data_IF_120965997576
#
_entry.id   IF_120965997576
#
_cell.length_a   1.000
_cell.length_b   1.000
_cell.length_c   1.000
_cell.angle_alpha   90.00
_cell.angle_beta   90.00
_cell.angle_gamma   90.00
#
_symmetry.space_group_name_H-M   'P 1'
#
loop_
_entity.id
_entity.type
_entity.pdbx_description
1 polymer ?
#
# COMPACT_ATOMS: atom_id res chain seq x y z
N UNK A 1 -14.64 5.68 -14.84
CA UNK A 1 -14.48 5.39 -15.99
C UNK A 1 -14.23 3.94 -16.50
N UNK A 2 -14.77 3.89 -17.98
CA UNK A 2 -14.63 2.33 -18.73
C UNK A 2 -13.17 1.94 -18.30
N UNK A 3 -13.13 0.71 -18.99
CA UNK A 3 -11.95 0.04 -18.84
C UNK A 3 -11.29 -0.10 -19.85
N UNK A 4 -10.10 0.21 -20.44
CA UNK A 4 -9.06 0.27 -21.08
C UNK A 4 -7.84 -1.06 -20.72
N UNK A 5 -7.74 -1.67 -21.81
CA UNK A 5 -6.36 -1.87 -22.18
C UNK A 5 -5.31 -1.78 -21.96
N UNK A 6 -5.08 -0.27 -21.84
CA UNK A 6 -3.86 0.56 -21.97
C UNK A 6 -3.74 0.60 -20.66
N UNK A 7 -4.34 0.61 -19.59
CA UNK A 7 -4.09 1.11 -18.27
C UNK A 7 -4.88 0.12 -17.23
N UNK A 8 -3.98 -0.30 -16.22
CA UNK A 8 -4.90 -1.09 -15.51
C UNK A 8 -5.65 -0.10 -14.59
N UNK A 9 -7.01 -0.64 -13.76
CA UNK A 9 -7.76 0.47 -12.85
C UNK A 9 -6.85 1.29 -12.12
N UNK A 10 -6.17 0.84 -11.18
CA UNK A 10 -5.13 1.10 -10.25
C UNK A 10 -4.49 2.68 -10.92
N UNK A 11 -3.65 2.38 -12.26
CA UNK A 11 -3.37 3.42 -12.89
C UNK A 11 -4.06 4.80 -13.65
N UNK A 12 -5.33 4.47 -13.99
CA UNK A 12 -6.36 4.94 -14.39
C UNK A 12 -6.67 5.80 -13.39
N UNK A 13 -7.21 5.42 -12.44
CA UNK A 13 -7.24 6.38 -11.26
C UNK A 13 -6.41 7.52 -10.88
N UNK A 14 -4.98 7.16 -10.30
CA UNK A 14 -4.18 8.06 -9.59
C UNK A 14 -4.22 9.22 -11.53
N UNK A 15 -3.97 8.38 -12.58
CA UNK A 15 -3.76 9.68 -13.40
C UNK A 15 -4.95 10.31 -13.81
N UNK A 16 -6.41 10.44 -13.23
CA UNK A 16 -7.09 10.97 -13.37
C UNK A 16 -7.89 11.85 -12.01
N UNK A 17 -6.55 11.27 -10.80
CA UNK A 17 -6.85 12.29 -9.98
C UNK A 17 -5.61 13.14 -10.07
N UNK A 18 -4.79 13.45 -10.87
CA UNK A 18 -3.54 14.41 -11.29
C UNK A 18 -2.52 13.79 -10.61
N UNK A 19 -2.24 12.57 -9.75
CA UNK A 19 -1.27 11.90 -9.42
C UNK A 19 -0.04 11.93 -10.57
N UNK A 20 1.19 12.03 -10.06
CA UNK A 20 2.09 11.75 -11.02
C UNK A 20 2.53 10.29 -11.48
N UNK A 21 2.29 10.24 -12.79
CA UNK A 21 2.45 8.48 -13.49
C UNK A 21 3.21 9.14 -14.56
N UNK A 22 4.54 8.40 -14.58
CA UNK A 22 5.40 8.90 -15.77
C UNK A 22 5.15 9.76 -17.19
N UNK A 23 5.86 10.58 -18.17
CA UNK A 23 4.75 10.75 -18.80
C UNK A 23 4.39 10.16 -20.00
N UNK A 24 5.04 8.55 -20.23
CA UNK A 24 3.92 7.67 -20.95
C UNK A 24 2.92 7.20 -20.72
N UNK A 25 2.18 7.38 -19.47
CA UNK A 25 1.32 7.03 -18.76
C UNK A 25 0.61 8.21 -18.71
N UNK A 26 1.05 10.03 -18.91
CA UNK A 26 -0.34 11.01 -18.63
C UNK A 26 -0.41 10.61 -20.32
N UNK A 27 0.42 10.21 -21.30
CA UNK A 27 0.13 10.48 -23.03
C UNK A 27 -1.02 9.74 -23.28
N UNK A 28 -0.72 8.17 -22.30
CA UNK A 28 -1.87 7.19 -22.36
C UNK A 28 -2.90 7.27 -21.90
N UNK A 29 -3.18 8.29 -21.14
CA UNK A 29 -4.91 8.69 -20.20
C UNK A 29 -5.41 9.65 -21.32
N UNK A 30 -4.35 10.81 -21.51
CA UNK A 30 -4.94 11.49 -23.22
C UNK A 30 -5.56 10.27 -24.48
N UNK A 31 -4.60 9.15 -24.65
CA UNK A 31 -5.16 8.61 -25.56
C UNK A 31 -6.68 7.80 -24.96
N UNK A 32 -6.95 7.77 -24.23
CA UNK A 32 -8.16 6.99 -23.81
C UNK A 32 -9.07 8.05 -23.78
N UNK A 33 -8.81 8.94 -22.85
CA UNK A 33 -9.62 10.76 -23.02
C UNK A 33 -10.40 11.02 -24.76
N UNK A 34 -9.07 10.56 -25.08
CA UNK A 34 -9.88 11.36 -27.04
C UNK A 34 -10.47 10.23 -27.75
N UNK A 35 -10.50 9.08 -27.46
CA UNK A 35 -11.12 7.27 -27.56
C UNK A 35 -12.66 7.66 -26.96
N UNK A 36 -12.59 7.96 -26.05
CA UNK A 36 -13.65 7.94 -25.01
C UNK A 36 -14.56 9.33 -25.71
N UNK A 37 -14.08 10.13 -25.89
CA UNK A 37 -14.86 11.30 -26.08
C UNK A 37 -15.41 11.53 -27.63
N UNK A 38 -14.29 10.80 -28.85
CA UNK A 38 -15.29 10.53 -30.07
C UNK A 38 -16.55 9.46 -30.02
N UNK A 39 -17.11 9.02 -28.80
CA UNK A 39 -18.01 7.77 -29.03
C UNK A 39 -19.48 8.95 -29.58
N UNK A 40 -19.98 8.37 -30.31
CA UNK A 40 -21.25 9.19 -30.80
C UNK A 40 -22.38 9.27 -30.02
N UNK A 41 -22.44 8.34 -28.99
CA UNK A 41 -23.34 8.56 -27.46
C UNK A 41 -22.89 9.07 -26.65
N UNK A 42 -23.22 10.52 -26.08
CA UNK A 42 -23.22 11.63 -25.67
C UNK A 42 -22.71 10.97 -24.02
N UNK A 43 -23.64 9.73 -23.74
CA UNK A 43 -23.55 9.39 -22.24
C UNK A 43 -22.53 8.38 -22.07
N UNK A 44 -21.59 7.91 -23.05
CA UNK A 44 -20.68 7.12 -23.10
C UNK A 44 -19.28 7.82 -23.03
N UNK A 45 -19.22 9.20 -23.14
CA UNK A 45 -18.13 10.08 -23.18
C UNK A 45 -17.33 10.32 -21.97
N UNK A 46 -16.50 10.92 -21.81
CA UNK A 46 -15.42 10.71 -20.36
C UNK A 46 -16.45 12.07 -19.57
N UNK A 47 -16.16 11.63 -18.04
CA UNK A 47 -16.81 11.78 -17.27
C UNK A 47 -18.28 12.02 -17.17
N UNK A 48 -18.95 11.19 -18.09
CA UNK A 48 -20.49 11.47 -18.62
C UNK A 48 -20.86 9.80 -17.91
N UNK A 49 -20.71 9.15 -18.13
CA UNK A 49 -20.94 7.62 -17.59
C UNK A 49 -20.17 7.48 -15.74
N UNK A 50 -20.86 6.80 -15.02
CA UNK A 50 -20.61 6.55 -14.21
C UNK A 50 -20.92 6.75 -12.77
N UNK A 51 -20.42 6.75 -11.28
CA UNK A 51 -21.03 7.47 -10.40
C UNK A 51 -20.38 8.63 -10.19
N UNK A 52 -21.59 9.66 -9.82
CA UNK A 52 -21.39 11.11 -9.96
C UNK A 52 -21.45 11.68 -8.87
N UNK A 53 -21.03 12.53 -8.31
CA UNK A 53 -21.37 13.88 -7.09
C UNK A 53 -22.92 13.30 -6.27
N UNK A 54 -23.43 12.89 -7.00
CA UNK A 54 -25.37 12.71 -6.11
C UNK A 54 -24.62 11.78 -5.12
N UNK A 55 -24.14 10.56 -6.40
CA UNK A 55 -23.95 9.02 -5.61
C UNK A 55 -23.29 9.23 -4.40
N UNK A 56 -22.13 9.81 -4.71
CA UNK A 56 -21.50 10.36 -3.35
C UNK A 56 -21.57 10.78 -2.35
N UNK A 57 -22.54 12.15 -2.36
CA UNK A 57 -23.30 12.26 -1.57
C UNK A 57 -24.28 11.69 -0.80
N UNK A 58 -24.84 10.72 -1.56
CA UNK A 58 -25.83 9.57 -1.06
C UNK A 58 -24.81 8.33 -0.10
N UNK A 59 -23.56 8.18 -0.41
CA UNK A 59 -22.43 7.34 0.56
C UNK A 59 -22.04 8.18 1.29
N UNK A 60 -21.68 9.14 1.23
CA UNK A 60 -21.93 10.15 2.71
C UNK A 60 -23.16 10.32 3.64
N UNK A 61 -23.99 10.10 3.00
CA UNK A 61 -25.17 9.89 3.43
C UNK A 61 -25.46 8.94 4.56
N UNK A 62 -25.41 7.33 3.53
CA UNK A 62 -25.49 6.09 4.16
C UNK A 62 -24.49 6.08 5.46
N UNK A 63 -23.17 7.15 5.14
CA UNK A 63 -21.98 6.42 6.33
C UNK A 63 -22.93 7.09 7.53
N UNK A 64 -23.48 8.26 7.77
CA UNK A 64 -23.83 9.28 8.57
C UNK A 64 -25.13 8.28 9.47
N UNK A 65 -25.97 8.02 8.43
CA UNK A 65 -26.92 7.19 9.34
C UNK A 65 -27.12 6.37 9.42
N UNK A 66 -25.60 4.75 9.76
CA UNK A 66 -25.79 3.94 9.78
C UNK A 66 -25.36 4.03 11.45
N UNK A 67 -25.98 3.21 12.14
CA UNK A 67 -25.38 3.01 13.89
C UNK A 67 -23.68 2.30 13.89
N UNK A 68 -23.69 1.53 13.00
CA UNK A 68 -22.00 0.92 13.14
C UNK A 68 -20.56 1.92 13.17
N UNK A 69 -21.55 3.19 12.09
CA UNK A 69 -20.36 4.09 12.08
C UNK A 69 -19.99 5.18 13.26
N UNK A 70 -21.78 5.25 13.75
CA UNK A 70 -21.15 6.11 14.85
C UNK A 70 -20.89 5.23 16.63
N UNK A 71 -19.92 4.10 15.82
CA UNK A 71 -19.98 3.65 17.88
C UNK A 71 -18.84 4.45 18.68
N UNK A 72 -18.24 5.21 18.17
CA UNK A 72 -17.24 5.76 18.96
C UNK A 72 -16.81 7.76 18.43
N UNK A 73 -15.85 7.91 19.03
CA UNK A 73 -15.24 9.59 18.29
C UNK A 73 -15.71 10.41 17.11
N UNK A 74 -15.06 9.03 16.48
CA UNK A 74 -15.13 9.25 14.95
C UNK A 74 -15.59 8.35 13.78
N UNK A 75 -15.81 8.59 12.95
CA UNK A 75 -16.26 7.25 11.54
C UNK A 75 -15.04 6.59 11.28
N UNK A 76 -14.98 5.19 10.57
CA UNK A 76 -13.77 4.65 10.55
C UNK A 76 -13.64 4.83 9.28
N UNK A 77 -12.90 4.73 8.14
CA UNK A 77 -12.67 5.16 7.41
C UNK A 77 -13.08 3.74 6.22
N UNK A 78 -12.91 2.52 7.00
CA UNK A 78 -13.06 1.20 6.07
C UNK A 78 -14.80 1.03 6.28
N UNK A 79 -15.52 1.90 6.92
CA UNK A 79 -16.94 2.13 7.01
C UNK A 79 -17.46 2.43 5.39
N UNK A 80 -16.48 3.73 4.59
CA UNK A 80 -17.15 3.67 3.20
C UNK A 80 -17.13 2.87 2.23
N UNK A 81 -16.55 1.85 2.60
CA UNK A 81 -17.04 0.58 1.49
C UNK A 81 -18.05 -0.33 1.56
N UNK A 82 -18.54 -0.78 2.67
CA UNK A 82 -20.11 -0.67 3.03
C UNK A 82 -21.23 0.74 1.80
N UNK A 83 -20.94 1.72 2.92
CA UNK A 83 -21.63 2.63 2.21
C UNK A 83 -21.61 2.75 0.67
N UNK A 84 -20.70 2.50 0.02
CA UNK A 84 -20.45 2.34 -1.64
C UNK A 84 -20.75 1.06 -2.12
N UNK A 85 -20.54 0.12 -1.72
CA UNK A 85 -20.97 -0.78 -2.17
C UNK A 85 -23.02 -0.43 -1.99
N UNK A 86 -23.52 -0.21 -0.98
CA UNK A 86 -25.13 0.03 -0.88
C UNK A 86 -25.31 1.15 -2.00
N UNK A 87 -24.66 2.11 -2.23
CA UNK A 87 -25.26 2.88 -3.05
C UNK A 87 -25.03 2.59 -4.86
N UNK A 88 -23.97 1.83 -5.41
CA UNK A 88 -23.56 0.96 -6.42
C UNK A 88 -24.67 -0.25 -6.55
N UNK A 89 -25.13 -0.91 -5.49
CA UNK A 89 -26.28 -1.75 -5.97
C UNK A 89 -27.97 -0.98 -6.00
N UNK A 90 -27.87 -0.02 -5.29
CA UNK A 90 -29.17 0.22 -5.61
C UNK A 90 -29.17 1.48 -6.68
N UNK A 91 -28.27 2.20 -7.04
CA UNK A 91 -28.58 3.20 -8.12
C UNK A 91 -27.71 2.93 -9.03
N UNK A 92 -26.63 1.89 -9.26
CA UNK A 92 -26.12 1.60 -10.55
C UNK A 92 -27.70 1.05 -11.38
N UNK A 93 -28.16 1.46 -12.29
CA UNK A 93 -28.64 0.59 -13.21
C UNK A 93 -28.52 -0.15 -14.19
N UNK A 94 -27.49 -0.28 -14.70
CA UNK A 94 -26.25 -0.45 -15.85
C UNK A 94 -25.42 -2.09 -15.47
N UNK A 95 -26.08 -3.08 -15.76
CA UNK A 95 -25.36 -4.35 -14.57
C UNK A 95 -24.43 -4.09 -15.05
N UNK A 96 -23.75 -4.22 -16.24
CA UNK A 96 -21.97 -3.93 -16.41
C UNK A 96 -21.11 -3.40 -16.08
N UNK A 97 -21.97 -1.82 -15.42
CA UNK A 97 -21.35 -1.08 -15.03
C UNK A 97 -20.84 -1.57 -13.20
N UNK A 98 -22.54 -1.93 -12.72
CA UNK A 98 -22.51 -2.27 -11.20
C UNK A 98 -21.71 -3.26 -11.13
N UNK A 99 -21.42 -4.49 -12.19
CA UNK A 99 -19.86 -5.15 -12.14
C UNK A 99 -18.80 -4.75 -12.46
N UNK A 100 -18.63 -3.71 -13.36
CA UNK A 100 -17.35 -3.20 -12.90
C UNK A 100 -17.03 -1.91 -11.36
N UNK A 101 -17.79 -1.46 -10.70
CA UNK A 101 -18.05 -0.69 -9.93
C UNK A 101 -17.64 -1.72 -8.48
N UNK A 102 -18.15 -3.02 -8.48
CA UNK A 102 -18.22 -3.48 -7.45
C UNK A 102 -16.31 -4.53 -7.96
N UNK A 103 -15.84 -4.47 -8.58
CA UNK A 103 -14.42 -5.18 -8.95
C UNK A 103 -13.85 -4.20 -8.54
N UNK A 104 -13.93 -2.78 -8.84
CA UNK A 104 -13.32 -1.55 -8.59
C UNK A 104 -12.68 -1.44 -7.30
N UNK A 105 -14.29 -1.47 -6.11
CA UNK A 105 -14.03 -1.41 -4.84
C UNK A 105 -13.59 -2.27 -4.21
N UNK A 106 -13.22 -3.95 -4.67
CA UNK A 106 -12.50 -4.62 -3.95
C UNK A 106 -11.33 -4.37 -4.46
N UNK A 107 -10.69 -3.77 -5.36
CA UNK A 107 -9.29 -3.23 -5.44
C UNK A 107 -9.13 -2.10 -4.57
N UNK A 108 -9.69 -1.47 -4.32
CA UNK A 108 -9.72 -0.35 -3.22
C UNK A 108 -9.81 -0.73 -1.46
N UNK A 109 -10.45 -2.14 -1.21
CA UNK A 109 -10.63 -2.60 -0.13
C UNK A 109 -9.30 -3.22 -0.24
N UNK A 110 -8.43 -3.88 -1.28
CA UNK A 110 -7.37 -4.77 -1.20
C UNK A 110 -6.14 -3.82 -0.82
N UNK A 111 -6.18 -2.17 -1.47
CA UNK A 111 -5.70 -1.13 -1.53
C UNK A 111 -5.18 -0.40 0.32
N UNK A 112 -6.82 -0.58 1.11
CA UNK A 112 -6.38 0.18 1.87
C UNK A 112 -6.54 -1.11 3.32
N UNK A 113 -6.30 -2.22 3.10
CA UNK A 113 -5.65 -3.42 3.59
C UNK A 113 -4.56 -3.74 3.61
N UNK A 114 -3.75 -3.26 2.75
CA UNK A 114 -2.03 -2.79 2.61
C UNK A 114 -2.24 -1.70 3.26
N UNK A 115 -2.60 -0.57 2.92
CA UNK A 115 -2.38 1.02 3.91
C UNK A 115 -1.82 0.32 5.74
N UNK A 116 -3.42 -0.44 5.87
CA UNK A 116 -3.49 -0.59 7.54
C UNK A 116 -2.34 -1.73 7.67
N UNK A 117 -1.93 -2.79 6.97
CA UNK A 117 -0.62 -3.61 6.95
C UNK A 117 0.59 -2.53 7.41
N UNK A 118 0.83 -1.17 6.78
CA UNK A 118 1.81 -0.85 6.35
C UNK A 118 1.45 -0.02 8.02
N UNK A 119 0.51 0.65 8.54
CA UNK A 119 0.39 1.32 9.50
C UNK A 119 0.34 0.52 10.97
N UNK A 120 -0.24 -0.80 10.83
CA UNK A 120 -0.09 -1.52 12.49
C UNK A 120 1.50 -2.43 12.43
N UNK A 121 2.31 -2.10 11.16
CA UNK A 121 3.81 -2.31 11.15
C UNK A 121 4.47 -1.33 11.92
N UNK A 122 4.27 0.02 11.32
CA UNK A 122 4.96 1.11 11.98
C UNK A 122 4.20 1.31 13.40
N UNK A 123 2.92 0.73 13.89
CA UNK A 123 2.88 0.53 15.14
C UNK A 123 3.45 0.11 15.76
N UNK A 124 3.78 -1.39 15.28
CA UNK A 124 4.78 -2.62 15.84
C UNK A 124 5.97 -2.00 16.29
N UNK A 125 6.24 -1.48 15.33
CA UNK A 125 8.02 -1.27 15.71
C UNK A 125 8.39 -0.20 16.52
N UNK A 126 6.86 0.57 16.73
CA UNK A 126 7.10 1.98 17.77
C UNK A 126 7.93 3.10 16.65
N UNK A 127 7.86 2.99 15.25
CA UNK A 127 8.61 3.88 14.67
C UNK A 127 7.52 4.38 13.82
N UNK A 128 7.32 5.47 13.01
CA UNK A 128 6.11 5.91 11.89
C UNK A 128 6.51 5.76 10.58
N UNK A 129 7.93 5.59 10.67
CA UNK A 129 8.43 5.28 9.14
C UNK A 129 9.47 4.01 9.08
N UNK A 130 8.76 2.66 10.04
CA UNK A 130 9.74 1.50 10.13
C UNK A 130 9.72 0.95 8.85
N UNK A 131 8.83 0.40 8.29
CA UNK A 131 8.76 0.33 6.19
C UNK A 131 9.41 0.83 5.60
N UNK A 132 9.26 2.55 5.86
CA UNK A 132 10.26 3.16 4.62
C UNK A 132 11.57 3.06 4.97
N UNK A 133 12.24 2.58 6.26
CA UNK A 133 13.64 2.78 6.76
C UNK A 133 14.01 1.66 6.44
N UNK A 134 13.14 0.29 6.35
CA UNK A 134 13.72 -1.24 6.12
C UNK A 134 13.28 -1.37 4.30
N UNK A 135 12.63 -0.74 3.75
CA UNK A 135 12.68 -0.50 2.29
C UNK A 135 14.05 -0.10 1.82
N UNK A 136 13.98 0.77 2.54
CA UNK A 136 15.44 1.47 1.67
C UNK A 136 16.70 0.66 2.34
N UNK A 137 16.92 0.42 3.50
CA UNK A 137 17.69 -0.49 3.88
C UNK A 137 18.28 -1.74 3.15
N UNK A 138 17.01 -2.40 2.47
CA UNK A 138 16.88 -3.45 1.32
C UNK A 138 17.64 -3.17 -0.02
N UNK A 139 17.20 -1.76 -0.39
CA UNK A 139 17.76 -0.97 -1.82
C UNK A 139 18.94 -1.04 -1.47
N UNK A 140 19.26 -0.31 -0.22
CA UNK A 140 20.71 -0.37 -0.40
C UNK A 140 21.70 -1.45 0.10
N UNK A 141 20.98 -2.31 0.17
CA UNK A 141 21.88 -3.87 0.70
C UNK A 141 21.70 -4.38 -0.92
N UNK A 142 20.94 -4.21 -1.84
CA UNK A 142 21.20 -5.06 -3.27
C UNK A 142 21.90 -3.81 -4.09
N UNK A 143 22.17 -3.11 -3.71
CA UNK A 143 22.73 -1.92 -4.10
C UNK A 143 24.43 -2.34 -4.18
N UNK A 144 24.59 -2.56 -2.65
CA UNK A 144 25.73 -2.85 -1.92
C UNK A 144 26.67 -4.05 -2.55
N UNK A 145 25.45 -5.31 -2.76
CA UNK A 145 25.95 -6.60 -3.32
C UNK A 145 26.72 -6.55 -4.69
N UNK A 146 26.54 -5.75 -5.23
CA UNK A 146 27.39 -5.77 -6.54
C UNK A 146 27.93 -4.66 -6.52
N UNK A 147 28.59 -4.14 -5.56
CA UNK A 147 30.21 -3.34 -5.00
C UNK A 147 31.27 -4.38 -5.08
N UNK A 148 32.04 -4.17 -5.67
CA UNK A 148 33.32 -4.75 -6.20
C UNK A 148 34.11 -4.40 -4.75
N UNK A 149 34.59 -5.64 -4.11
CA UNK A 149 35.40 -5.24 -2.87
C UNK A 149 34.66 -5.23 -1.65
N UNK A 150 33.45 -5.96 -1.16
CA UNK A 150 32.88 -6.53 0.16
C UNK A 150 34.15 -7.14 0.79
N UNK A 151 34.67 -6.53 1.72
CA UNK A 151 35.53 -7.39 2.80
C UNK A 151 35.00 -8.57 3.62
N UNK A 152 35.55 -9.04 4.73
CA UNK A 152 35.09 -10.41 4.97
C UNK A 152 33.44 -10.55 5.41
N UNK A 153 33.36 -9.25 6.40
CA UNK A 153 32.34 -8.71 7.26
C UNK A 153 31.21 -8.49 6.47
N UNK A 154 31.46 -8.04 4.75
CA UNK A 154 29.92 -8.05 4.02
C UNK A 154 29.34 -6.35 4.63
N UNK A 155 30.66 -5.52 4.85
CA UNK A 155 30.17 -4.30 5.79
C UNK A 155 30.11 -2.81 4.18
N UNK A 156 29.18 -2.47 3.51
CA UNK A 156 29.47 -1.34 2.45
C UNK A 156 28.98 -0.29 3.27
N UNK A 157 29.91 0.82 2.74
CA UNK A 157 29.32 2.40 3.29
C UNK A 157 28.78 2.95 2.25
N UNK A 158 27.51 3.74 2.24
CA UNK A 158 27.37 4.15 0.92
C UNK A 158 26.87 5.83 1.86
N UNK A 159 26.91 6.35 0.88
CA UNK A 159 26.60 8.28 1.21
C UNK A 159 25.15 8.50 0.42
N UNK A 160 24.92 8.75 1.88
CA UNK A 160 23.04 9.09 2.13
C UNK A 160 22.85 10.10 1.05
N UNK A 161 21.79 10.10 0.09
CA UNK A 161 21.13 11.08 -0.87
C UNK A 161 20.72 12.37 0.17
N UNK A 162 20.16 12.23 1.10
CA UNK A 162 19.31 13.26 1.67
C UNK A 162 20.76 14.15 2.54
N UNK A 163 21.19 13.85 3.93
CA UNK A 163 22.50 14.35 4.15
C UNK A 163 23.84 14.58 4.19
N UNK A 164 24.15 13.44 2.98
CA UNK A 164 25.71 13.34 2.23
C UNK A 164 26.50 12.56 3.38
N UNK A 165 26.21 11.78 3.90
CA UNK A 165 26.48 11.38 5.27
C UNK A 165 27.19 9.80 4.75
N UNK A 166 28.80 9.89 5.21
CA UNK A 166 28.90 8.16 5.02
C UNK A 166 28.31 7.15 6.04
N UNK A 167 26.86 5.85 5.33
CA UNK A 167 26.62 4.89 6.47
C UNK A 167 27.06 4.17 6.02
N UNK A 168 27.43 3.54 7.17
CA UNK A 168 27.90 2.15 7.27
C UNK A 168 26.52 0.72 7.48
N UNK A 169 26.49 0.03 6.54
CA UNK A 169 25.60 -1.02 6.23
C UNK A 169 26.20 -2.62 6.51
N UNK A 170 25.63 -3.13 6.86
CA UNK A 170 25.89 -4.54 6.97
C UNK A 170 24.77 -5.66 5.85
N UNK A 171 25.57 -6.01 4.59
CA UNK A 171 24.76 -6.91 4.09
C UNK A 171 24.18 -8.31 4.27
N UNK A 172 23.16 -8.54 4.29
CA UNK A 172 22.03 -9.37 5.25
C UNK A 172 21.88 -9.73 3.72
N UNK A 173 22.34 -11.22 3.08
CA UNK A 173 22.05 -11.91 1.63
C UNK A 173 20.92 -12.56 2.03
N UNK A 174 20.59 -13.25 3.16
CA UNK A 174 19.39 -14.19 3.73
C UNK A 174 17.96 -12.88 4.05
N UNK A 175 18.56 -11.89 4.79
CA UNK A 175 17.12 -10.88 4.20
C UNK A 175 17.15 -10.57 3.17
N UNK A 176 18.17 -10.69 2.36
CA UNK A 176 17.69 -10.36 0.82
C UNK A 176 16.88 -11.57 0.40
N UNK A 177 17.45 -12.89 0.13
CA UNK A 177 17.01 -13.84 -0.77
C UNK A 177 15.49 -14.24 0.20
N UNK A 178 14.79 -13.70 1.39
CA UNK A 178 13.70 -13.89 1.88
C UNK A 178 12.99 -12.97 1.30
N UNK A 179 13.06 -11.47 0.96
CA UNK A 179 12.33 -10.35 -0.04
C UNK A 179 11.96 -10.52 -1.09
N UNK A 180 13.20 -11.27 -1.69
CA UNK A 180 13.01 -11.83 -2.84
C UNK A 180 12.42 -13.31 -3.41
N UNK A 181 12.43 -14.07 -2.40
CA UNK A 181 11.35 -14.95 -2.51
C UNK A 181 10.40 -14.55 -2.03
N UNK A 182 9.75 -14.03 -1.70
CA UNK A 182 8.53 -13.25 -1.35
C UNK A 182 7.46 -12.70 -2.62
N UNK A 183 8.81 -11.97 -3.07
CA UNK A 183 8.18 -10.97 -4.64
C UNK A 183 8.51 -12.39 -5.89
N UNK A 184 8.38 -13.50 -5.24
CA UNK A 184 8.36 -14.41 -6.36
C UNK A 184 9.66 -15.06 -7.18
N UNK A 185 10.54 -14.30 -6.70
CA UNK A 185 12.07 -14.56 -7.63
C UNK A 185 12.35 -15.32 -7.41
N UNK A 186 12.35 -17.00 -7.85
CA UNK A 186 12.76 -18.51 -7.65
C UNK A 186 13.85 -18.68 -8.34
N UNK A 187 14.47 -17.97 -9.17
CA UNK A 187 15.74 -17.86 -10.20
C UNK A 187 16.51 -17.02 -10.05
N UNK A 188 18.01 -17.47 -10.12
CA UNK A 188 19.12 -16.32 -10.02
C UNK A 188 19.11 -14.76 -11.30
N UNK A 189 18.44 -15.49 -12.62
CA UNK A 189 18.38 -14.49 -12.78
C UNK A 189 16.90 -13.60 -12.98
N UNK A 190 15.93 -13.91 -12.73
CA UNK A 190 15.00 -13.21 -12.27
C UNK A 190 15.32 -12.24 -10.81
N UNK A 191 16.17 -12.67 -9.86
CA UNK A 191 16.86 -12.01 -8.70
C UNK A 191 17.66 -10.71 -9.38
N UNK A 192 18.95 -11.28 -10.15
CA UNK A 192 19.91 -10.30 -10.80
C UNK A 192 19.05 -9.02 -11.93
N UNK A 193 17.71 -9.32 -12.61
CA UNK A 193 17.18 -8.49 -13.32
C UNK A 193 16.39 -7.47 -12.33
N UNK A 194 15.74 -8.24 -11.48
CA UNK A 194 15.07 -7.22 -10.37
C UNK A 194 15.72 -6.53 -9.71
N UNK A 195 17.23 -6.76 -9.33
CA UNK A 195 18.14 -5.95 -8.58
C UNK A 195 18.49 -4.86 -9.59
N UNK A 196 18.79 -5.01 -10.92
CA UNK A 196 19.46 -4.30 -11.78
C UNK A 196 18.48 -2.99 -11.80
N UNK A 197 17.00 -3.81 -11.92
CA UNK A 197 15.89 -2.79 -12.42
C UNK A 197 15.62 -1.55 -10.77
N UNK A 198 16.06 -1.90 -9.39
CA UNK A 198 16.29 -1.61 -8.57
C UNK A 198 16.96 -0.54 -8.54
N UNK A 199 18.30 -0.83 -9.02
CA UNK A 199 19.32 -0.05 -8.73
C UNK A 199 19.35 0.68 -9.41
N UNK A 200 18.91 0.83 -11.03
CA UNK A 200 18.22 1.91 -12.07
C UNK A 200 17.22 2.64 -11.49
N UNK A 201 16.16 2.57 -10.87
CA UNK A 201 15.57 3.43 -10.40
C UNK A 201 16.36 3.91 -9.26
N UNK A 202 16.67 3.43 -8.52
CA UNK A 202 17.56 4.15 -7.44
C UNK A 202 18.49 5.38 -8.39
N UNK A 203 19.30 5.06 -8.55
CA UNK A 203 20.11 5.94 -9.65
C UNK A 203 19.22 7.36 -10.25
N UNK A 204 18.12 6.80 -11.05
CA UNK A 204 17.33 7.74 -11.52
C UNK A 204 16.45 8.95 -11.22
N UNK A 205 15.68 7.74 -10.10
CA UNK A 205 14.70 8.73 -9.28
C UNK A 205 15.93 9.76 -8.21
N UNK A 206 16.55 9.24 -7.17
CA UNK A 206 17.17 9.87 -6.31
C UNK A 206 17.92 11.06 -6.75
N UNK A 207 18.30 10.98 -8.04
CA UNK A 207 19.55 12.17 -9.06
C UNK A 207 18.01 13.41 -8.84
N UNK A 208 16.59 13.00 -9.03
CA UNK A 208 15.76 14.15 -9.19
C UNK A 208 14.82 14.51 -8.35
N UNK A 209 14.88 13.22 -6.94
CA UNK A 209 14.23 13.34 -5.58
C UNK A 209 15.22 12.94 -4.83
N UNK A 210 15.84 13.49 -3.99
CA UNK A 210 16.99 12.87 -2.84
C UNK A 210 15.78 12.39 -1.80
N UNK A 211 14.45 12.74 -1.31
CA UNK A 211 13.85 12.00 -0.45
C UNK A 211 12.88 10.70 -1.23
N UNK A 212 13.09 10.46 -2.40
CA UNK A 212 12.57 8.68 -3.25
C UNK A 212 12.25 7.74 -2.17
N UNK A 213 11.94 7.07 -1.84
CA UNK A 213 11.94 6.38 -0.93
C UNK A 213 11.30 5.26 -1.06
N UNK A 214 10.45 4.55 -2.10
CA UNK A 214 10.13 3.65 -3.09
C UNK A 214 9.10 2.93 -2.29
N UNK A 215 8.61 3.69 -1.73
CA UNK A 215 6.85 3.65 -0.65
C UNK A 215 6.17 3.28 -2.00
N UNK A 216 6.33 3.93 -3.10
CA UNK A 216 5.32 4.06 -4.55
C UNK A 216 5.37 2.43 -4.76
N UNK A 217 6.36 1.70 -4.50
CA UNK A 217 6.17 0.37 -5.02
C UNK A 217 6.00 -0.60 -4.05
N UNK A 218 4.23 -1.07 -4.29
CA UNK A 218 3.82 -1.97 -3.36
C UNK A 218 4.35 -2.92 -3.07
N UNK A 219 4.27 -4.16 -4.22
CA UNK A 219 4.87 -5.38 -3.87
C UNK A 219 6.23 -5.88 -3.43
N UNK A 220 7.52 -4.57 -3.62
CA UNK A 220 8.37 -4.40 -2.59
C UNK A 220 7.96 -4.09 -1.10
N UNK A 221 7.24 -3.17 -0.42
CA UNK A 221 6.91 -2.67 0.33
C UNK A 221 6.18 -3.80 0.87
N UNK A 222 5.14 -4.34 0.62
CA UNK A 222 4.82 -6.06 1.14
C UNK A 222 5.51 -7.06 1.42
N UNK A 223 6.50 -7.37 0.38
CA UNK A 223 7.63 -8.05 0.66
C UNK A 223 8.45 -7.98 2.13
N UNK A 224 9.08 -6.55 1.87
CA UNK A 224 9.76 -6.14 3.01
C UNK A 224 9.01 -6.50 4.25
N UNK A 225 7.99 -5.93 4.38
CA UNK A 225 7.05 -6.17 5.77
C UNK A 225 6.78 -7.41 6.00
N UNK A 226 6.63 -8.33 5.21
CA UNK A 226 6.06 -9.86 5.44
C UNK A 226 7.24 -10.47 5.95
N UNK A 227 8.47 -9.81 5.62
CA UNK A 227 9.69 -11.11 5.66
C UNK A 227 9.63 -10.17 7.40
N UNK A 228 10.08 -8.98 7.74
CA UNK A 228 10.37 -8.56 8.75
C UNK A 228 9.18 -8.93 9.90
N UNK A 229 7.84 -9.23 9.40
CA UNK A 229 6.70 -9.68 10.64
C UNK A 229 7.42 -11.09 10.96
N UNK A 230 7.32 -11.76 9.87
CA UNK A 230 7.68 -13.43 10.83
C UNK A 230 8.95 -13.73 11.22
N UNK A 231 9.90 -13.01 11.22
CA UNK A 231 11.22 -12.67 12.12
C UNK A 231 11.50 -12.04 13.49
N UNK A 232 10.20 -11.14 14.02
CA UNK A 232 10.38 -11.15 15.22
C UNK A 232 8.84 -11.73 15.82
N UNK A 233 8.18 -12.48 15.27
CA UNK A 233 6.88 -12.89 15.95
C UNK A 233 7.65 -14.51 15.97
N UNK A 234 8.98 -14.91 17.12
CA UNK A 234 8.41 -15.95 17.94
C UNK A 234 7.70 -16.47 18.97
N UNK A 235 6.80 -17.71 18.40
CA UNK A 235 5.62 -18.13 18.85
C UNK A 235 4.15 -17.81 18.89
N UNK A 236 3.41 -16.62 17.91
CA UNK A 236 2.03 -16.67 17.58
C UNK A 236 1.93 -17.20 16.15
N UNK A 237 3.01 -17.38 15.58
CA UNK A 237 3.01 -17.89 13.88
C UNK A 237 2.25 -16.66 13.76
N UNK A 238 1.97 -15.52 14.00
CA UNK A 238 1.56 -14.10 12.80
C UNK A 238 1.39 -12.84 14.04
N UNK A 239 1.76 -11.89 13.39
CA UNK A 239 0.98 -10.39 13.81
C UNK A 239 -0.51 -10.74 14.18
N UNK A 240 -1.61 -11.40 13.51
CA UNK A 240 -2.08 -11.22 13.46
C UNK A 240 -3.22 -12.16 14.44
N UNK A 241 -2.42 -13.35 14.52
CA UNK A 241 -2.68 -14.21 16.16
C UNK A 241 -2.28 -13.51 16.92
N UNK A 242 -1.16 -12.96 17.06
CA UNK A 242 -0.78 -12.05 18.42
C UNK A 242 -1.72 -10.87 18.83
N UNK A 243 -2.73 -10.10 17.75
CA UNK A 243 -3.27 -9.26 17.99
C UNK A 243 -4.62 -9.58 18.60
N UNK A 244 -4.83 -10.57 18.08
CA UNK A 244 -6.06 -11.93 18.30
C UNK A 244 -6.54 -12.03 19.58
N UNK A 245 -5.00 -12.78 19.64
CA UNK A 245 -5.21 -13.27 21.11
C UNK A 245 -4.89 -12.46 22.17
N UNK A 246 -5.85 -11.88 22.71
CA UNK A 246 -5.41 -10.85 23.79
C UNK A 246 -5.70 -11.37 25.16
N UNK A 247 -5.70 -12.88 25.57
CA UNK A 247 -6.06 -13.57 26.72
C UNK A 247 -4.42 -13.96 27.59
N UNK A 248 -3.56 -14.07 26.54
CA UNK A 248 -2.05 -13.99 26.84
C UNK A 248 -1.60 -12.55 27.43
N UNK A 249 -0.63 -12.80 28.24
CA UNK A 249 0.05 -10.88 28.85
C UNK A 249 0.53 -10.61 27.46
N UNK A 250 1.41 -11.18 27.16
CA UNK A 250 2.37 -10.80 26.18
C UNK A 250 1.90 -10.32 25.12
N UNK A 251 0.56 -10.60 24.48
CA UNK A 251 -0.07 -10.53 23.48
C UNK A 251 -0.84 -9.45 23.69
N UNK A 252 -1.54 -8.75 25.10
CA UNK A 252 -1.96 -8.00 25.63
C UNK A 252 -1.25 -6.65 25.64
N UNK A 253 0.32 -6.80 26.19
CA UNK A 253 1.20 -5.80 26.03
C UNK A 253 1.80 -4.96 24.59
N UNK A 254 1.25 -6.05 23.30
CA UNK A 254 2.24 -6.19 22.60
C UNK A 254 0.67 -5.13 21.84
N UNK A 255 -0.70 -5.36 21.88
CA UNK A 255 -1.94 -4.82 21.58
C UNK A 255 -1.66 -3.37 22.17
N UNK A 256 -1.50 -3.05 23.40
CA UNK A 256 -1.66 -1.81 23.83
C UNK A 256 -0.39 -0.77 23.72
N UNK A 257 0.52 -1.48 23.47
CA UNK A 257 2.26 -0.80 22.72
C UNK A 257 1.81 -0.23 21.15
N UNK A 258 0.96 -1.15 20.31
CA UNK A 258 0.37 -0.38 19.28
C UNK A 258 -0.67 0.01 19.26
N UNK A 259 -1.46 0.42 20.01
CA UNK A 259 -3.01 0.68 20.27
C UNK A 259 -2.42 2.46 20.47
N UNK A 260 -1.04 2.55 21.50
CA UNK A 260 -0.40 3.60 21.74
C UNK A 260 0.14 4.41 21.15
N UNK A 261 1.17 3.83 20.05
CA UNK A 261 1.87 4.20 18.82
C UNK A 261 0.72 4.93 17.79
N UNK A 262 0.10 4.20 17.22
CA UNK A 262 -0.99 4.80 16.89
C UNK A 262 -1.92 6.03 17.25
N UNK A 263 -2.11 6.04 19.06
CA UNK A 263 -2.68 7.17 18.88
C UNK A 263 -1.62 8.16 19.21
N UNK A 264 -0.83 8.34 19.45
CA UNK A 264 0.22 9.35 19.91
C UNK A 264 1.47 9.91 19.45
N UNK A 265 1.48 8.46 17.92
CA UNK A 265 2.24 9.07 17.08
C UNK A 265 2.09 9.09 15.35
N UNK A 266 1.19 7.83 14.87
CA UNK A 266 0.07 8.21 13.92
C UNK A 266 -0.74 9.04 14.01
N UNK A 267 -1.24 9.88 15.06
CA UNK A 267 -2.55 10.65 14.92
C UNK A 267 -3.70 9.89 14.39
N UNK A 268 -3.86 8.90 15.18
CA UNK A 268 -5.22 7.76 15.08
C UNK A 268 -5.87 8.27 16.40
N UNK A 269 -7.33 8.61 16.49
CA UNK A 269 -8.20 8.40 17.84
C UNK A 269 -8.42 7.14 18.03
N UNK A 270 -9.52 7.24 19.31
CA UNK A 270 -8.60 5.71 19.88
C UNK A 270 -9.86 5.07 19.25
N UNK A 271 -11.09 5.46 18.70
CA UNK A 271 -11.80 4.52 18.11
C UNK A 271 -11.31 4.33 16.67
N UNK A 272 -10.84 5.29 15.56
CA UNK A 272 -10.44 4.74 14.32
C UNK A 272 -8.77 3.52 14.82
N UNK A 273 -8.08 3.79 15.69
CA UNK A 273 -6.99 3.28 15.93
C UNK A 273 -7.88 1.72 16.09
N UNK A 274 -8.68 1.19 17.03
CA UNK A 274 -9.31 -0.10 17.34
C UNK A 274 -9.93 -0.15 16.31
N UNK A 275 -10.81 0.25 15.28
CA UNK A 275 -11.54 -0.52 14.28
C UNK A 275 -10.32 -0.88 13.36
N UNK A 276 -9.14 -0.42 13.14
CA UNK A 276 -7.95 -0.14 12.09
C UNK A 276 -7.56 -1.91 12.42
N UNK A 277 -7.13 -2.16 13.83
CA UNK A 277 -6.65 -3.08 14.65
C UNK A 277 -7.47 -3.94 14.04
N UNK A 278 -8.62 -3.92 14.54
CA UNK A 278 -9.99 -5.36 14.08
C UNK A 278 -9.50 -5.80 13.39
N UNK A 279 -9.82 -4.93 11.79
CA UNK A 279 -9.76 -4.86 10.56
C UNK A 279 -8.43 -5.71 10.10
N UNK A 280 -7.50 -5.16 10.70
CA UNK A 280 -5.92 -6.51 10.50
C UNK A 280 -6.45 -7.64 10.78
N UNK A 281 -7.16 -7.52 11.86
CA UNK A 281 -7.12 -9.06 12.12
C UNK A 281 -7.93 -10.18 11.75
N UNK A 282 -9.00 -9.83 10.64
CA UNK A 282 -10.09 -10.00 9.56
C UNK A 282 -8.61 -10.62 8.42
N UNK A 283 -9.36 -11.97 8.02
CA UNK A 283 -8.60 -12.17 6.58
C UNK A 283 -9.66 -11.70 5.65
N UNK A 284 -10.49 -10.40 5.83
CA UNK A 284 -11.29 -9.90 4.76
C UNK A 284 -10.20 -9.01 3.61
N UNK A 285 -10.64 -9.25 2.82
CA UNK A 285 -9.66 -7.96 1.31
C UNK A 285 -8.14 -8.53 1.26
N UNK A 286 -7.54 -9.52 1.86
CA UNK A 286 -6.51 -10.37 1.54
C UNK A 286 -5.83 -10.94 0.31
N UNK A 287 -7.21 -10.81 -0.60
CA UNK A 287 -6.54 -11.52 -2.15
C UNK A 287 -7.50 -10.64 -3.35
#
# INVERSE_FOLDING_TARGET
MPKSNKLNPVEMMKLAAGETAGEKSIKTLSEVINELNKDPDITNRFGQKGLGHRNLGRALQVLLERSETQEGKCMYAGDVFIALESVILDYVTVPEDRTKFLNDLKIARGLHRKNIMTTIFNAYMDEPHAIEKDVINYVNMVIGIDAKNLGPDKIWTYQDPQTGKLIPLKIDEAFIDSVESRLGLGNKEQKQSFRTTISKIYGQKIVKDPNYNFMDNNDLVKAVTEVRLKSDIAGAGSLVGALSNRTNEENQKLYNRVLNTMSNKLGYCKTCALKTIEYFCTHDDEN
#
